data_IF_452472462802
#
_entry.id   IF_452472462802
#
_cell.length_a   1.000
_cell.length_b   1.000
_cell.length_c   1.000
_cell.angle_alpha   90.00
_cell.angle_beta   90.00
_cell.angle_gamma   90.00
#
_symmetry.space_group_name_H-M   'P 1'
#
loop_
_entity.id
_entity.type
_entity.pdbx_description
1 polymer ?
#
# COMPACT_ATOMS: atom_id res chain seq x y z
N UNK A 1 30.47 -9.16 29.35
CA UNK A 1 29.94 -8.62 30.21
C UNK A 1 28.77 -8.93 29.84
N UNK A 2 28.11 -9.39 31.33
CA UNK A 2 27.08 -9.70 31.65
C UNK A 2 25.97 -8.09 30.73
N UNK A 3 26.10 -6.85 31.34
CA UNK A 3 25.99 -5.71 30.91
C UNK A 3 25.61 -5.61 29.48
N UNK A 4 26.38 -6.00 28.43
CA UNK A 4 26.23 -5.73 26.95
C UNK A 4 25.19 -7.18 26.55
N UNK A 5 24.90 -8.18 27.58
CA UNK A 5 24.05 -9.02 27.04
C UNK A 5 22.70 -8.71 27.39
N UNK A 6 22.59 -8.07 28.70
CA UNK A 6 21.36 -7.45 28.62
C UNK A 6 20.61 -5.74 28.03
N UNK A 7 21.94 -5.37 27.66
CA UNK A 7 22.01 -4.50 26.25
C UNK A 7 21.42 -4.54 24.92
N UNK A 8 21.95 -5.78 24.57
CA UNK A 8 21.75 -6.26 23.19
C UNK A 8 20.19 -7.07 23.58
N UNK A 9 19.84 -7.74 24.56
CA UNK A 9 18.34 -8.29 24.77
C UNK A 9 17.29 -7.44 24.43
N UNK A 10 17.84 -6.38 25.57
CA UNK A 10 16.54 -5.25 25.58
C UNK A 10 17.06 -4.62 24.37
N UNK A 11 17.51 -3.85 22.94
CA UNK A 11 17.50 -3.60 22.11
C UNK A 11 16.83 -4.46 20.89
N UNK A 12 16.75 -5.74 21.06
CA UNK A 12 16.31 -7.12 20.52
C UNK A 12 14.59 -6.85 20.84
N UNK A 13 14.25 -6.62 21.90
CA UNK A 13 13.22 -6.94 22.89
C UNK A 13 12.30 -5.25 21.97
N UNK A 14 12.65 -4.40 22.52
CA UNK A 14 12.19 -3.05 22.29
C UNK A 14 12.20 -2.89 20.30
N UNK A 15 12.76 -3.64 19.69
CA UNK A 15 12.60 -3.56 18.45
C UNK A 15 11.33 -4.33 17.91
N UNK A 16 11.11 -5.56 18.62
CA UNK A 16 10.00 -6.51 18.57
C UNK A 16 8.50 -5.41 19.00
N UNK A 17 8.80 -4.91 19.96
CA UNK A 17 7.66 -4.12 20.62
C UNK A 17 7.86 -2.86 19.57
N UNK A 18 8.52 -2.16 18.80
CA UNK A 18 8.06 -1.18 17.60
C UNK A 18 7.24 -1.72 16.76
N UNK A 19 7.82 -2.70 15.99
CA UNK A 19 7.32 -4.10 15.26
C UNK A 19 6.13 -4.18 15.12
N UNK A 20 5.38 -4.69 16.15
CA UNK A 20 4.24 -5.10 16.71
C UNK A 20 3.21 -3.86 17.24
N UNK A 21 4.10 -2.53 17.40
CA UNK A 21 3.05 -1.56 17.37
C UNK A 21 2.84 -1.21 16.19
N UNK A 22 3.57 -0.93 14.90
CA UNK A 22 3.44 -1.05 13.77
C UNK A 22 2.55 -1.50 12.73
N UNK A 23 2.60 -2.78 13.24
CA UNK A 23 1.54 -3.94 12.95
C UNK A 23 0.20 -3.65 13.33
N UNK A 24 0.08 -3.47 14.54
CA UNK A 24 -1.04 -2.68 15.27
C UNK A 24 -1.82 -1.83 14.50
N UNK A 25 -1.05 -0.70 13.93
CA UNK A 25 -1.43 1.08 13.57
C UNK A 25 -1.89 0.20 11.95
N UNK A 26 -1.02 -0.06 11.63
CA UNK A 26 -1.35 -0.52 9.62
C UNK A 26 -2.73 -1.35 10.27
N UNK A 27 -3.10 -2.52 10.99
CA UNK A 27 -4.23 -3.02 10.79
C UNK A 27 -5.42 -2.03 11.55
N UNK A 28 -5.00 -1.26 12.03
CA UNK A 28 -6.05 -0.38 12.80
C UNK A 28 -6.81 0.86 11.46
N UNK A 29 -5.79 1.55 11.01
CA UNK A 29 -6.10 1.84 9.70
C UNK A 29 -6.61 1.12 8.41
N UNK A 30 -6.12 -0.07 8.12
CA UNK A 30 -6.90 -0.68 7.31
C UNK A 30 -8.02 -1.43 7.65
N UNK A 31 -8.51 -1.40 8.53
CA UNK A 31 -9.86 -2.09 9.14
C UNK A 31 -10.86 -0.46 9.14
N UNK A 32 -10.19 0.71 9.37
CA UNK A 32 -10.95 2.06 9.34
C UNK A 32 -11.34 2.25 7.87
N UNK A 33 -10.57 1.90 6.90
CA UNK A 33 -10.71 1.89 5.75
C UNK A 33 -11.68 0.74 4.87
N UNK A 34 -11.65 -0.51 5.28
CA UNK A 34 -12.18 -1.21 4.94
C UNK A 34 -14.03 -1.07 5.38
N UNK A 35 -13.85 -0.45 6.57
CA UNK A 35 -15.46 0.14 7.25
C UNK A 35 -15.94 1.16 6.69
N UNK A 36 -15.09 2.46 6.30
CA UNK A 36 -15.54 3.11 5.33
C UNK A 36 -15.95 3.03 4.12
N UNK A 37 -15.45 1.95 3.44
CA UNK A 37 -15.73 1.39 1.89
C UNK A 37 -17.20 0.47 2.17
N UNK A 38 -17.09 -0.01 3.44
CA UNK A 38 -18.36 -1.13 3.27
C UNK A 38 -19.55 -0.06 3.86
N UNK A 39 -19.40 1.23 4.48
CA UNK A 39 -20.69 2.31 4.61
C UNK A 39 -20.72 2.87 3.16
N UNK A 40 -19.53 3.21 2.29
CA UNK A 40 -20.10 3.97 0.84
C UNK A 40 -20.94 2.58 0.46
N UNK A 41 -20.28 1.22 0.54
CA UNK A 41 -20.91 0.79 -0.62
C UNK A 41 -22.95 0.77 -0.42
N UNK A 42 -22.46 0.53 0.90
CA UNK A 42 -24.14 0.30 1.60
C UNK A 42 -25.24 1.31 1.61
N UNK A 43 -24.72 2.59 1.46
CA UNK A 43 -25.57 3.87 0.42
C UNK A 43 -25.71 3.74 -0.92
N UNK A 44 -24.79 3.17 -1.50
CA UNK A 44 -24.47 3.42 -3.14
C UNK A 44 -26.03 2.00 -2.98
N UNK A 45 -25.96 0.80 -2.85
CA UNK A 45 -26.75 0.32 -2.62
C UNK A 45 -28.67 0.80 -2.28
N UNK A 46 -28.24 1.39 -0.96
CA UNK A 46 -29.17 2.12 -0.71
C UNK A 46 -30.24 3.38 -1.98
N UNK A 47 -29.36 4.01 -2.57
CA UNK A 47 -29.76 4.63 -3.91
C UNK A 47 -30.20 3.81 -4.61
N UNK A 48 -29.44 2.86 -4.90
CA UNK A 48 -30.06 2.08 -6.36
C UNK A 48 -31.44 1.17 -6.11
N UNK A 49 -31.53 0.64 -4.86
CA UNK A 49 -32.67 0.08 -4.50
C UNK A 49 -33.87 1.37 -4.64
N UNK A 50 -33.78 2.54 -3.95
CA UNK A 50 -35.06 3.15 -4.10
C UNK A 50 -35.19 3.87 -5.27
N UNK A 51 -33.98 4.31 -6.09
CA UNK A 51 -34.10 4.45 -7.79
C UNK A 51 -34.83 2.86 -8.19
N UNK A 52 -34.50 1.85 -8.16
CA UNK A 52 -34.88 0.38 -8.70
C UNK A 52 -36.33 0.72 -8.38
N UNK A 53 -37.21 0.93 -7.18
CA UNK A 53 -38.56 0.93 -6.80
C UNK A 53 -39.09 1.96 -7.18
N UNK A 54 -38.67 3.73 -7.32
CA UNK A 54 -38.99 4.70 -7.97
C UNK A 54 -39.26 4.19 -9.64
N UNK A 55 -38.29 3.40 -10.14
CA UNK A 55 -38.52 3.49 -11.76
C UNK A 55 -39.54 2.37 -11.72
N UNK A 56 -39.98 1.17 -10.78
CA UNK A 56 -40.50 0.54 -11.36
C UNK A 56 -41.98 0.68 -11.02
N UNK A 57 -42.61 1.97 -9.77
CA UNK A 57 -43.53 2.69 -9.85
C UNK A 57 -43.73 3.56 -11.38
N UNK A 58 -42.68 4.63 -11.77
CA UNK A 58 -42.98 4.93 -12.62
C UNK A 58 -43.57 4.01 -13.95
N UNK A 59 -42.40 2.80 -14.25
CA UNK A 59 -43.22 1.94 -15.08
C UNK A 59 -44.63 1.51 -15.11
N UNK A 60 -45.36 0.95 -13.43
CA UNK A 60 -46.65 0.59 -13.39
C UNK A 60 -47.27 1.91 -13.83
N UNK A 61 -47.23 3.17 -13.69
CA UNK A 61 -47.97 4.17 -13.80
C UNK A 61 -48.15 4.90 -15.30
N UNK A 62 -46.90 4.30 -16.09
CA UNK A 62 -46.56 4.62 -17.67
C UNK A 62 -47.73 3.33 -18.46
N UNK A 63 -47.55 1.92 -17.41
CA UNK A 63 -48.31 0.48 -18.19
C UNK A 63 -50.16 1.32 -17.58
N UNK A 64 -50.40 1.55 -16.72
CA UNK A 64 -52.30 1.91 -16.84
C UNK A 64 -52.37 2.94 -17.39
N UNK A 65 -51.47 3.86 -17.74
CA UNK A 65 -51.17 5.44 -18.78
C UNK A 65 -51.41 4.80 -20.17
N UNK A 66 -50.68 3.81 -20.87
CA UNK A 66 -51.06 3.38 -21.87
C UNK A 66 -52.51 2.62 -22.00
N UNK A 67 -52.64 1.29 -21.06
CA UNK A 67 -54.16 0.45 -20.79
C UNK A 67 -55.31 1.80 -21.01
N UNK A 68 -55.20 3.11 -20.35
CA UNK A 68 -55.78 4.31 -20.78
C UNK A 68 -56.08 5.24 -22.13
N UNK A 69 -54.99 5.16 -22.83
CA UNK A 69 -54.67 5.33 -24.08
C UNK A 69 -55.49 4.46 -24.85
N UNK A 70 -55.14 3.57 -24.88
CA UNK A 70 -55.34 2.45 -25.91
C UNK A 70 -57.35 2.69 -25.86
N UNK A 71 -57.68 2.33 -24.44
CA UNK A 71 -59.31 2.59 -24.62
C UNK A 71 -59.80 3.66 -25.43
N UNK A 72 -59.00 4.88 -25.42
CA UNK A 72 -59.55 6.27 -25.67
C UNK A 72 -59.45 6.03 -27.03
N UNK A 73 -58.17 5.32 -27.16
CA UNK A 73 -57.97 4.97 -29.15
C UNK A 73 -59.18 4.28 -29.43
N UNK A 74 -59.30 3.07 -29.03
CA UNK A 74 -60.36 2.34 -29.44
C UNK A 74 -61.80 3.12 -29.58
N UNK A 75 -61.94 3.89 -28.24
CA UNK A 75 -63.53 4.85 -28.41
C UNK A 75 -63.30 5.48 -29.68
N UNK A 76 -62.43 6.44 -30.05
CA UNK A 76 -62.14 7.33 -31.21
C UNK A 76 -62.12 6.71 -32.62
N UNK A 77 -61.65 5.30 -33.04
CA UNK A 77 -61.40 4.60 -33.76
C UNK A 77 -62.81 4.20 -33.92
N UNK A 78 -63.80 3.89 -32.87
CA UNK A 78 -65.07 3.14 -33.41
C UNK A 78 -66.16 4.46 -33.46
N UNK A 79 -65.94 5.52 -33.18
CA UNK A 79 -66.82 6.62 -33.43
C UNK A 79 -66.50 7.01 -34.61
N UNK A 80 -65.31 7.16 -35.04
CA UNK A 80 -64.89 6.94 -37.19
C UNK A 80 -65.87 6.25 -37.57
N UNK A 81 -65.12 5.20 -37.16
CA UNK A 81 -66.04 4.06 -38.31
C UNK A 81 -67.96 4.12 -38.17
N UNK A 82 -67.81 4.29 -37.31
CA UNK A 82 -69.60 4.85 -37.19
C UNK A 82 -70.32 5.27 -38.22
N UNK A 83 -69.64 6.71 -37.96
CA UNK A 83 -69.46 7.95 -38.57
C UNK A 83 -69.74 7.67 -40.39
N UNK A 84 -67.83 6.85 -40.36
CA UNK A 84 -68.12 6.38 -42.04
C UNK A 84 -69.35 5.57 -42.45
N UNK A 85 -69.74 4.24 -41.58
CA UNK A 85 -70.97 3.93 -41.72
C UNK A 85 -72.31 4.56 -41.85
N UNK A 86 -72.09 5.63 -41.09
CA UNK A 86 -73.41 5.90 -41.33
C UNK A 86 -73.13 7.05 -42.93
N UNK A 87 -72.32 7.70 -42.93
CA UNK A 87 -71.96 8.07 -44.38
C UNK A 87 -72.21 7.52 -45.79
N UNK A 88 -72.04 6.29 -45.56
CA UNK A 88 -71.92 5.31 -46.63
C UNK A 88 -73.62 4.76 -46.71
N UNK A 89 -73.90 4.62 -45.33
CA UNK A 89 -75.39 4.24 -45.52
C UNK A 89 -76.23 5.29 -45.91
N UNK A 90 -76.12 6.70 -45.88
CA UNK A 90 -76.70 8.15 -46.38
C UNK A 90 -76.64 7.90 -48.39
N UNK A 91 -75.82 7.34 -48.81
CA UNK A 91 -74.98 6.96 -49.99
C UNK A 91 -74.03 8.27 -50.13
N UNK A 92 -73.57 8.66 -49.41
CA UNK A 92 -72.62 9.70 -49.47
C UNK A 92 -71.09 8.93 -49.38
N UNK A 93 -70.54 8.76 -50.78
CA UNK A 93 -69.76 7.95 -50.88
C UNK A 93 -68.51 8.51 -51.97
N UNK A 94 -67.30 8.10 -52.12
CA UNK A 94 -66.32 8.74 -52.87
C UNK A 94 -66.74 7.78 -54.34
N UNK A 95 -66.86 7.98 -55.66
CA UNK A 95 -67.42 7.14 -56.92
C UNK A 95 -65.40 6.86 -57.14
N UNK A 96 -64.81 5.62 -56.23
CA UNK A 96 -64.07 5.01 -56.76
C UNK A 96 -62.78 3.76 -55.70
N UNK A 97 -63.62 3.75 -54.73
CA UNK A 97 -62.94 2.46 -54.11
C UNK A 97 -64.18 1.24 -53.88
N UNK A 98 -63.85 0.27 -54.74
CA UNK A 98 -64.88 -0.86 -55.05
C UNK A 98 -63.81 -1.62 -53.63
N UNK A 99 -63.39 -1.62 -52.30
CA UNK A 99 -62.92 -2.46 -51.20
C UNK A 99 -64.32 -3.09 -50.42
N UNK A 100 -63.98 -4.29 -50.62
CA UNK A 100 -64.86 -5.20 -50.06
C UNK A 100 -66.39 -5.72 -50.38
N UNK A 101 -66.56 -7.14 -50.68
CA UNK A 101 -68.39 -6.95 -50.69
C UNK A 101 -68.89 -7.35 -49.23
N UNK A 102 -68.53 -6.27 -48.75
CA UNK A 102 -69.36 -6.28 -47.10
C UNK A 102 -70.58 -5.22 -47.20
N UNK A 103 -71.56 -5.84 -46.70
CA UNK A 103 -72.76 -5.24 -46.07
C UNK A 103 -72.74 -4.08 -45.64
N UNK A 104 -73.29 -2.74 -45.76
CA UNK A 104 -73.09 -1.50 -45.49
C UNK A 104 -73.68 -2.30 -43.89
N UNK A 105 -74.52 -3.06 -43.89
CA UNK A 105 -75.57 -2.98 -42.00
C UNK A 105 -74.50 -3.88 -41.80
N UNK A 106 -73.71 -4.61 -42.16
CA UNK A 106 -72.78 -5.53 -41.69
C UNK A 106 -71.64 -4.76 -41.08
N UNK A 107 -71.12 -3.87 -41.44
CA UNK A 107 -69.94 -3.12 -41.13
C UNK A 107 -70.82 -1.84 -40.21
N UNK A 108 -71.58 -1.07 -39.88
CA UNK A 108 -72.42 -0.23 -39.08
C UNK A 108 -72.38 -1.59 -37.68
N UNK A 109 -72.48 -2.92 -38.01
CA UNK A 109 -73.50 -4.03 -36.99
C UNK A 109 -71.71 -3.91 -36.26
N UNK A 110 -70.78 -4.23 -36.99
CA UNK A 110 -69.39 -4.41 -36.61
C UNK A 110 -69.02 -2.94 -35.79
N UNK A 111 -69.46 -1.78 -36.11
CA UNK A 111 -68.73 -0.69 -35.47
C UNK A 111 -69.47 -0.12 -34.30
N UNK A 112 -70.75 -0.74 -34.09
CA UNK A 112 -71.37 -0.51 -32.87
C UNK A 112 -70.90 -1.77 -32.03
N UNK A 113 -70.34 -3.53 -32.15
CA UNK A 113 -70.08 -3.98 -31.29
C UNK A 113 -68.81 -3.61 -31.08
N UNK A 114 -68.01 -3.37 -31.95
CA UNK A 114 -66.78 -2.50 -31.43
C UNK A 114 -66.54 -1.44 -30.56
N UNK A 115 -67.63 -0.29 -31.01
CA UNK A 115 -67.57 0.64 -29.82
C UNK A 115 -68.33 0.26 -28.78
N UNK A 116 -68.94 -0.97 -28.03
CA UNK A 116 -69.62 -1.55 -27.01
C UNK A 116 -68.51 -1.87 -26.59
N UNK A 117 -67.95 -2.92 -27.16
CA UNK A 117 -66.97 -3.07 -26.35
C UNK A 117 -65.57 -2.41 -25.72
N UNK A 118 -65.33 -1.29 -26.33
CA UNK A 118 -64.49 -0.16 -25.99
C UNK A 118 -65.14 0.75 -24.77
N UNK A 119 -66.50 0.97 -24.70
CA UNK A 119 -67.06 1.37 -24.02
C UNK A 119 -67.34 0.40 -22.58
N UNK A 120 -67.40 -0.59 -22.64
CA UNK A 120 -67.60 -1.23 -21.33
C UNK A 120 -66.34 -1.75 -20.53
N UNK A 121 -64.74 -2.03 -21.17
CA UNK A 121 -63.88 -1.87 -21.27
C UNK A 121 -63.33 -0.41 -20.57
N UNK A 122 -63.55 0.94 -20.77
CA UNK A 122 -63.37 2.13 -20.18
C UNK A 122 -63.82 2.28 -18.93
N UNK A 123 -65.68 1.65 -19.21
CA UNK A 123 -66.61 1.70 -17.68
C UNK A 123 -65.39 0.93 -16.78
N UNK A 124 -65.34 -0.29 -17.04
CA UNK A 124 -64.39 -1.54 -16.27
C UNK A 124 -63.40 -0.62 -15.62
N UNK A 125 -62.69 -0.02 -16.20
CA UNK A 125 -61.29 0.80 -15.90
C UNK A 125 -61.93 2.47 -14.80
N UNK A 126 -63.09 2.65 -15.19
CA UNK A 126 -63.25 3.72 -14.20
C UNK A 126 -63.52 3.48 -13.01
N UNK A 127 -64.27 2.15 -13.03
CA UNK A 127 -64.65 1.57 -11.86
C UNK A 127 -63.64 0.80 -11.21
N UNK A 128 -62.31 0.44 -11.83
CA UNK A 128 -61.32 -0.11 -10.83
C UNK A 128 -60.80 0.89 -10.33
N UNK A 129 -60.98 2.58 -10.97
CA UNK A 129 -60.29 3.51 -10.57
C UNK A 129 -61.06 4.06 -9.31
N UNK A 130 -62.71 4.41 -9.52
CA UNK A 130 -64.20 4.12 -8.49
C UNK A 130 -63.30 3.36 -7.14
N UNK A 131 -62.93 2.26 -7.23
CA UNK A 131 -62.86 1.16 -6.30
C UNK A 131 -61.10 1.46 -5.23
N UNK A 132 -60.23 2.12 -6.18
CA UNK A 132 -59.08 1.90 -5.71
C UNK A 132 -58.85 3.47 -4.67
N UNK A 133 -59.56 4.15 -5.19
CA UNK A 133 -60.04 6.03 -4.51
C UNK A 133 -60.47 5.36 -2.50
N UNK A 134 -61.12 4.43 -2.20
CA UNK A 134 -60.79 3.67 -1.14
C UNK A 134 -60.36 3.12 -0.03
N UNK A 135 -59.16 2.89 -0.92
CA UNK A 135 -57.80 2.33 -0.74
C UNK A 135 -56.47 2.44 -0.13
N UNK A 136 -56.63 4.15 -0.55
CA UNK A 136 -55.48 5.15 -0.27
C UNK A 136 -54.59 5.17 1.59
N UNK A 137 -55.07 4.33 2.02
CA UNK A 137 -54.32 4.44 2.95
C UNK A 137 -53.76 3.36 3.81
N UNK A 138 -53.70 2.23 2.66
CA UNK A 138 -52.76 1.18 3.49
C UNK A 138 -50.85 1.51 2.36
N UNK A 139 -50.24 2.41 3.59
CA UNK A 139 -48.75 2.26 3.32
C UNK A 139 -48.39 0.78 2.58
N UNK A 140 -48.17 0.69 1.03
CA UNK A 140 -48.18 -0.46 0.46
C UNK A 140 -46.76 -0.36 0.90
N UNK A 141 -45.76 -0.64 1.35
CA UNK A 141 -44.75 -0.90 1.70
C UNK A 141 -44.65 -3.04 2.04
N UNK A 142 -45.08 -3.27 1.12
CA UNK A 142 -44.25 -5.10 1.34
C UNK A 142 -44.56 -5.62 0.04
N UNK A 143 -44.07 -6.23 -0.65
CA UNK A 143 -43.90 -7.37 -1.99
C UNK A 143 -45.01 -8.20 -1.82
N UNK A 144 -46.26 -8.49 -2.22
CA UNK A 144 -47.09 -9.38 -2.08
C UNK A 144 -46.58 -10.71 -1.80
N UNK A 145 -46.58 -11.37 -0.38
CA UNK A 145 -45.43 -12.34 -0.43
C UNK A 145 -46.70 -13.68 -0.37
N UNK A 146 -46.14 -14.78 -1.21
CA UNK A 146 -47.22 -15.36 -1.45
C UNK A 146 -47.62 -16.64 -0.41
N UNK A 147 -47.32 -16.52 0.52
CA UNK A 147 -48.09 -16.75 2.08
C UNK A 147 -49.17 -15.96 2.80
N UNK A 148 -49.73 -15.03 2.25
CA UNK A 148 -50.35 -14.05 3.08
C UNK A 148 -51.64 -14.45 2.63
N UNK A 149 -51.67 -15.63 1.92
CA UNK A 149 -53.54 -16.14 1.26
C UNK A 149 -54.01 -16.96 1.98
N UNK A 150 -53.39 -16.97 3.60
CA UNK A 150 -53.72 -18.59 4.49
C UNK A 150 -54.33 -17.65 6.26
N UNK A 151 -54.76 -16.50 6.14
CA UNK A 151 -55.35 -15.74 7.06
C UNK A 151 -56.55 -15.50 7.35
N UNK A 152 -57.12 -15.24 6.56
CA UNK A 152 -58.53 -14.67 5.96
C UNK A 152 -59.65 -16.04 5.58
N UNK A 153 -59.76 -16.54 6.60
CA UNK A 153 -61.21 -17.81 6.40
C UNK A 153 -62.19 -17.01 7.46
N UNK A 154 -63.82 -16.54 6.98
CA UNK A 154 -65.15 -16.63 8.14
C UNK A 154 -65.31 -15.38 8.66
N UNK A 155 -66.26 -14.75 8.21
CA UNK A 155 -67.76 -15.28 7.92
C UNK A 155 -68.70 -14.16 7.34
N UNK A 156 -69.77 -15.24 6.05
CA UNK A 156 -70.75 -14.90 6.22
C UNK A 156 -71.68 -13.32 6.01
N UNK A 157 -72.17 -13.51 4.96
CA UNK A 157 -73.76 -13.28 4.34
C UNK A 157 -74.11 -12.28 2.96
N UNK A 158 -74.36 -13.41 2.30
CA UNK A 158 -75.92 -13.52 1.43
C UNK A 158 -76.09 -11.93 1.59
N UNK A 159 -75.90 -11.02 0.70
CA UNK A 159 -77.11 -10.55 -0.07
C UNK A 159 -76.97 -10.72 -1.70
N UNK A 160 -78.00 -11.43 -2.20
CA UNK A 160 -77.95 -10.92 -3.92
C UNK A 160 -78.41 -10.03 -3.84
N UNK A 161 -77.50 -9.33 -4.71
CA UNK A 161 -77.84 -8.04 -5.51
C UNK A 161 -77.66 -8.07 -6.60
N UNK A 162 -79.29 -8.34 -7.50
CA UNK A 162 -79.22 -8.39 -8.57
C UNK A 162 -78.86 -7.02 -9.09
N UNK A 163 -77.09 -6.99 -9.40
CA UNK A 163 -76.14 -6.02 -10.45
C UNK A 163 -77.01 -5.80 -11.79
N UNK A 164 -78.49 -4.72 -11.61
CA UNK A 164 -78.98 -4.45 -12.07
C UNK A 164 -78.37 -3.76 -13.02
N UNK A 165 -77.83 -3.80 -14.28
CA UNK A 165 -76.95 -3.23 -15.38
C UNK A 165 -77.45 -1.98 -15.32
N UNK A 166 -76.92 -0.88 -14.83
CA UNK A 166 -77.44 0.53 -15.20
C UNK A 166 -76.62 0.77 -16.71
N UNK A 167 -77.67 0.17 -17.57
CA UNK A 167 -77.06 0.40 -18.87
C UNK A 167 -77.21 1.98 -19.21
N UNK A 168 -76.25 2.54 -18.52
CA UNK A 168 -75.90 4.12 -18.05
C UNK A 168 -75.02 4.15 -19.85
N UNK A 169 -75.48 4.24 -20.85
CA UNK A 169 -74.58 4.35 -21.82
C UNK A 169 -73.38 5.59 -22.01
N UNK A 170 -72.10 5.09 -22.66
CA UNK A 170 -71.12 5.63 -22.18
C UNK A 170 -70.85 7.19 -22.57
N UNK A 171 -71.01 8.03 -21.29
CA UNK A 171 -71.50 9.66 -21.11
C UNK A 171 -69.88 10.61 -22.37
N UNK A 172 -70.12 11.69 -22.29
CA UNK A 172 -68.68 12.75 -22.27
C UNK A 172 -67.93 12.45 -20.77
N UNK A 173 -68.63 12.53 -19.75
CA UNK A 173 -68.42 13.16 -18.52
C UNK A 173 -67.29 11.38 -18.69
N UNK A 174 -67.77 10.37 -18.54
CA UNK A 174 -67.10 8.77 -19.01
C UNK A 174 -65.34 9.53 -19.24
N UNK A 175 -65.76 9.75 -20.53
CA UNK A 175 -64.61 10.17 -21.32
C UNK A 175 -63.42 11.18 -20.48
N UNK A 176 -64.23 12.36 -20.48
CA UNK A 176 -63.36 13.37 -19.77
C UNK A 176 -63.24 13.26 -18.47
N UNK A 177 -63.70 11.80 -17.27
CA UNK A 177 -62.98 11.30 -16.58
C UNK A 177 -61.84 10.27 -16.66
N UNK A 178 -61.69 9.58 -17.97
CA UNK A 178 -61.07 8.71 -18.72
C UNK A 178 -59.24 9.50 -19.11
N UNK A 179 -59.45 10.88 -19.52
CA UNK A 179 -58.69 12.28 -19.78
C UNK A 179 -58.44 12.66 -18.52
N UNK A 180 -58.77 12.29 -17.66
CA UNK A 180 -58.02 13.31 -15.93
C UNK A 180 -57.57 12.15 -15.33
N UNK A 181 -57.82 11.22 -15.36
CA UNK A 181 -57.03 9.88 -15.26
C UNK A 181 -55.78 9.71 -15.37
N UNK A 182 -55.93 9.86 -16.69
CA UNK A 182 -54.45 9.65 -17.46
C UNK A 182 -53.50 11.15 -17.03
N UNK A 183 -53.98 12.34 -16.92
CA UNK A 183 -53.72 13.59 -16.36
C UNK A 183 -53.22 13.27 -15.05
N UNK A 184 -53.70 11.97 -14.24
CA UNK A 184 -53.21 12.47 -13.10
C UNK A 184 -52.29 11.35 -13.01
N UNK A 185 -52.27 9.76 -13.87
CA UNK A 185 -51.19 9.13 -14.00
C UNK A 185 -50.40 9.69 -14.01
N UNK A 186 -49.96 10.57 -15.25
CA UNK A 186 -48.61 11.69 -15.60
C UNK A 186 -47.92 12.61 -14.70
N UNK A 187 -49.22 13.35 -13.75
CA UNK A 187 -48.80 13.78 -12.62
C UNK A 187 -48.34 13.25 -11.88
N UNK A 188 -48.58 11.98 -11.11
CA UNK A 188 -47.80 11.28 -10.35
C UNK A 188 -46.33 10.11 -10.55
N UNK A 189 -46.64 9.92 -12.28
CA UNK A 189 -45.22 9.47 -12.72
C UNK A 189 -44.02 10.31 -12.75
N UNK A 190 -44.49 11.75 -13.11
CA UNK A 190 -43.29 12.78 -12.58
C UNK A 190 -43.30 12.91 -11.50
N UNK A 191 -44.11 13.10 -10.15
CA UNK A 191 -43.85 13.17 -8.86
C UNK A 191 -42.37 12.21 -8.66
N UNK A 192 -42.89 10.63 -9.00
CA UNK A 192 -42.00 9.56 -8.65
C UNK A 192 -40.64 9.76 -9.62
N UNK A 193 -40.55 10.55 -10.56
CA UNK A 193 -39.04 11.10 -11.18
C UNK A 193 -38.60 12.25 -10.05
N UNK A 194 -38.99 12.86 -9.36
CA UNK A 194 -38.70 13.73 -8.60
C UNK A 194 -37.70 13.05 -7.51
N UNK A 195 -38.46 11.80 -7.06
CA UNK A 195 -37.82 11.42 -5.73
C UNK A 195 -36.41 11.01 -6.24
N UNK A 196 -35.97 10.57 -7.62
CA UNK A 196 -34.93 9.81 -7.91
C UNK A 196 -33.44 10.41 -7.86
N UNK A 197 -32.26 9.25 -7.06
CA UNK A 197 -31.34 9.94 -6.50
C UNK A 197 -30.36 10.07 -8.24
N UNK A 198 -29.08 10.64 -8.00
CA UNK A 198 -28.22 10.59 -8.45
C UNK A 198 -27.25 9.11 -8.30
N UNK A 199 -26.75 8.82 -9.53
CA UNK A 199 -26.47 7.48 -8.71
C UNK A 199 -24.63 7.49 -9.49
N UNK A 200 -24.21 7.22 -8.17
CA UNK A 200 -22.52 7.44 -8.72
C UNK A 200 -22.25 5.75 -8.96
N UNK A 201 -20.78 5.70 -9.88
CA UNK A 201 -20.40 4.41 -9.91
C UNK A 201 -19.23 3.66 -9.09
N UNK A 202 -19.76 2.59 -8.96
CA UNK A 202 -18.83 1.90 -7.57
C UNK A 202 -17.41 1.81 -8.53
N UNK A 203 -17.11 1.94 -9.22
CA UNK A 203 -15.94 1.75 -9.92
C UNK A 203 -15.19 3.18 -10.37
N UNK A 204 -14.09 3.11 -8.86
CA UNK A 204 -13.27 4.23 -9.49
C UNK A 204 -12.56 4.17 -10.62
N UNK A 205 -12.98 4.99 -11.75
CA UNK A 205 -12.12 4.86 -13.19
C UNK A 205 -10.36 5.46 -12.93
N UNK A 206 -9.39 4.84 -12.99
CA UNK A 206 -8.38 5.88 -12.65
C UNK A 206 -7.66 6.28 -13.10
N UNK A 207 -8.61 6.77 -14.41
CA UNK A 207 -8.92 7.84 -15.25
C UNK A 207 -10.22 9.12 -14.57
N UNK A 208 -10.55 9.44 -14.24
CA UNK A 208 -11.59 9.87 -13.47
C UNK A 208 -11.37 11.40 -12.82
N UNK A 209 -10.38 11.78 -13.27
CA UNK A 209 -9.81 13.29 -12.55
C UNK A 209 -11.27 14.52 -12.21
N UNK A 210 -11.99 13.63 -11.73
CA UNK A 210 -13.10 15.23 -10.93
C UNK A 210 -13.87 15.39 -10.13
N UNK A 211 -13.25 14.08 -8.98
CA UNK A 211 -14.20 14.65 -7.79
C UNK A 211 -13.05 14.65 -6.55
N UNK A 212 -12.97 15.49 -5.98
CA UNK A 212 -12.25 16.32 -4.94
C UNK A 212 -12.14 15.16 -3.93
N UNK A 213 -10.62 14.83 -3.75
CA UNK A 213 -10.36 13.17 -2.67
C UNK A 213 -10.85 13.21 -1.36
N UNK A 214 -11.61 12.40 -1.02
CA UNK A 214 -11.33 12.53 0.78
C UNK A 214 -10.37 11.07 0.50
N UNK A 215 -10.76 9.92 -0.27
CA UNK A 215 -9.85 9.23 -0.12
C UNK A 215 -7.88 9.39 -0.42
N UNK A 216 -7.93 9.94 -0.67
CA UNK A 216 -6.49 10.38 -1.53
C UNK A 216 -5.96 10.51 0.51
N UNK A 217 -6.19 10.83 1.55
CA UNK A 217 -5.60 11.07 2.44
C UNK A 217 -5.55 9.82 3.58
N UNK A 218 -6.54 8.96 3.07
CA UNK A 218 -6.61 7.77 3.48
C UNK A 218 -5.78 6.50 3.23
N UNK A 219 -5.72 6.96 1.82
CA UNK A 219 -5.04 6.01 0.87
C UNK A 219 -3.31 6.34 1.28
N UNK A 220 -2.77 7.80 1.74
CA UNK A 220 -1.48 8.13 1.76
C UNK A 220 -1.53 7.67 3.14
N UNK A 221 -2.22 7.86 3.98
CA UNK A 221 -1.96 7.52 5.58
C UNK A 221 -1.60 5.80 5.84
N UNK A 222 -1.97 4.78 4.69
CA UNK A 222 -2.20 3.58 4.75
C UNK A 222 -0.92 3.24 4.17
N UNK A 223 -0.14 3.75 2.80
CA UNK A 223 0.97 3.49 2.11
C UNK A 223 1.98 3.43 3.33
N UNK A 224 1.62 4.91 3.81
CA UNK A 224 2.52 5.65 4.74
C UNK A 224 2.79 4.24 6.28
N UNK A 225 1.29 3.74 6.77
CA UNK A 225 1.66 2.87 7.41
C UNK A 225 2.50 1.27 7.07
N UNK A 226 1.85 1.16 5.74
CA UNK A 226 2.34 -0.29 5.15
C UNK A 226 4.42 0.22 4.84
N UNK A 227 4.71 1.15 4.89
CA UNK A 227 5.82 1.74 5.00
C UNK A 227 6.67 1.62 6.10
N UNK A 228 5.87 2.19 7.03
CA UNK A 228 6.22 2.16 8.77
C UNK A 228 6.59 0.47 9.03
N UNK A 229 5.45 -0.33 8.58
CA UNK A 229 5.58 -1.79 9.07
C UNK A 229 6.55 -2.34 8.39
N UNK A 230 6.95 -1.98 7.30
CA UNK A 230 8.02 -2.86 6.74
C UNK A 230 9.64 -2.22 7.33
N UNK A 231 9.58 -0.65 7.55
CA UNK A 231 10.72 -0.45 7.88
C UNK A 231 10.62 -1.32 9.54
N UNK A 232 10.01 -1.00 10.49
CA UNK A 232 10.10 -1.80 11.66
C UNK A 232 10.46 -3.38 11.75
N UNK A 233 10.12 -4.16 10.73
CA UNK A 233 10.44 -5.25 10.44
C UNK A 233 11.85 -5.85 10.18
N UNK A 234 12.18 -4.40 9.20
CA UNK A 234 13.78 -4.54 8.78
C UNK A 234 14.36 -4.37 10.29
N UNK A 235 14.18 -3.39 10.86
CA UNK A 235 14.94 -2.73 12.51
C UNK A 235 14.12 -4.42 13.08
N UNK A 236 13.68 -5.18 12.97
CA UNK A 236 14.11 -6.07 14.07
C UNK A 236 15.04 -7.20 13.99
N UNK A 237 14.54 -7.36 12.39
CA UNK A 237 15.00 -8.46 11.87
C UNK A 237 17.12 -7.90 11.69
N UNK A 238 17.47 -6.46 12.07
CA UNK A 238 18.56 -6.00 12.36
C UNK A 238 19.28 -6.27 13.75
N UNK A 239 18.44 -6.23 14.67
CA UNK A 239 18.30 -6.51 16.38
C UNK A 239 19.02 -7.88 16.23
N UNK A 240 17.78 -8.65 15.64
CA UNK A 240 18.19 -10.15 15.80
C UNK A 240 19.33 -10.55 15.23
N UNK A 241 19.80 -9.80 14.04
CA UNK A 241 21.29 -10.63 13.72
C UNK A 241 22.51 -10.16 14.78
N UNK A 242 22.35 -8.62 15.28
CA UNK A 242 23.20 -8.12 15.69
C UNK A 242 22.98 -9.41 17.26
N UNK A 243 21.92 -9.22 17.70
CA UNK A 243 22.12 -10.47 19.06
C UNK A 243 22.79 -12.01 19.06
N UNK A 244 22.40 -12.33 17.39
CA UNK A 244 23.25 -13.41 17.13
C UNK A 244 25.03 -13.38 16.68
N UNK A 245 25.31 -11.82 15.88
CA UNK A 245 26.59 -11.52 15.92
C UNK A 245 26.77 -11.82 17.46
N UNK A 246 26.82 -10.68 18.08
CA UNK A 246 27.03 -11.05 19.69
C UNK A 246 27.17 -12.68 20.35
N UNK A 247 26.58 -13.25 19.82
CA UNK A 247 26.65 -14.73 20.72
C UNK A 247 27.96 -15.47 20.00
N UNK A 248 27.71 -15.07 18.62
CA UNK A 248 28.92 -16.05 18.04
C UNK A 248 30.13 -15.51 18.09
N UNK A 249 30.02 -13.83 18.70
CA UNK A 249 31.65 -13.59 18.59
C UNK A 249 32.16 -13.81 20.03
N UNK A 250 31.19 -13.81 21.16
CA UNK A 250 31.08 -14.52 22.44
C UNK A 250 31.97 -15.72 22.38
N UNK A 251 31.10 -16.65 21.35
CA UNK A 251 31.73 -18.33 21.26
C UNK A 251 33.01 -18.07 20.74
N UNK A 252 33.29 -18.23 19.62
CA UNK A 252 34.40 -17.46 18.88
C UNK A 252 35.95 -17.16 19.53
N UNK A 253 35.46 -16.08 20.75
CA UNK A 253 36.22 -15.88 21.77
C UNK A 253 36.51 -16.72 23.02
N UNK A 254 35.57 -17.78 23.37
CA UNK A 254 35.53 -18.74 24.05
C UNK A 254 36.45 -19.80 23.60
N UNK A 255 36.02 -20.35 22.64
CA UNK A 255 37.05 -21.01 21.23
C UNK A 255 38.42 -20.75 21.25
N UNK A 256 38.49 -19.75 20.56
CA UNK A 256 40.14 -19.13 20.38
C UNK A 256 40.84 -19.05 21.78
N UNK A 257 40.91 -18.91 23.19
CA UNK A 257 40.70 -18.79 24.46
C UNK A 257 41.20 -20.61 24.97
N UNK A 258 40.15 -21.21 24.68
CA UNK A 258 40.34 -22.76 24.57
C UNK A 258 41.31 -23.11 24.01
N UNK A 259 41.46 -23.08 22.64
CA UNK A 259 42.70 -23.76 21.49
C UNK A 259 44.21 -23.03 22.27
N UNK A 260 44.31 -21.39 22.26
CA UNK A 260 45.12 -20.98 22.96
C UNK A 260 45.98 -21.90 24.31
N UNK A 261 44.38 -22.26 25.05
CA UNK A 261 45.43 -23.08 26.56
C UNK A 261 45.63 -24.37 26.06
N UNK A 262 45.60 -24.81 24.72
CA UNK A 262 45.65 -25.97 24.07
C UNK A 262 47.21 -26.01 23.61
N UNK A 263 47.24 -25.22 22.81
CA UNK A 263 48.84 -24.95 22.04
C UNK A 263 50.01 -24.67 23.38
N UNK A 264 49.36 -24.24 24.29
CA UNK A 264 50.46 -23.86 25.19
C UNK A 264 50.84 -24.99 26.33
N UNK A 265 50.08 -25.84 26.29
CA UNK A 265 49.64 -27.19 26.92
C UNK A 265 50.55 -28.28 26.32
N UNK A 266 50.43 -28.01 24.85
CA UNK A 266 51.15 -28.71 23.73
C UNK A 266 52.63 -28.41 24.02
N UNK A 267 53.09 -27.17 23.39
CA UNK A 267 54.52 -26.45 23.94
C UNK A 267 54.98 -27.34 24.70
N UNK A 268 54.16 -27.29 26.51
CA UNK A 268 54.71 -27.58 27.63
C UNK A 268 55.36 -29.04 27.46
N UNK A 269 54.29 -29.65 26.56
CA UNK A 269 54.80 -31.28 26.42
C UNK A 269 55.49 -31.68 25.65
N UNK A 270 55.78 -30.58 24.61
CA UNK A 270 57.52 -30.57 23.62
C UNK A 270 57.91 -30.50 24.45
N UNK A 271 58.41 -29.47 25.56
CA UNK A 271 59.60 -29.16 25.87
C UNK A 271 59.84 -30.15 26.99
N UNK A 272 59.22 -30.80 27.23
CA UNK A 272 59.29 -31.68 28.16
C UNK A 272 59.94 -33.29 27.63
N UNK A 273 59.38 -33.41 26.38
CA UNK A 273 59.68 -34.28 25.44
C UNK A 273 61.16 -34.09 25.39
N UNK A 274 61.70 -33.38 24.69
CA UNK A 274 62.40 -32.48 24.42
C UNK A 274 63.98 -32.91 25.50
N UNK A 275 63.47 -32.51 26.76
CA UNK A 275 64.09 -32.41 28.31
C UNK A 275 64.48 -34.00 28.24
N UNK A 276 63.52 -34.61 28.09
CA UNK A 276 63.50 -36.35 28.57
C UNK A 276 64.47 -37.16 27.31
N UNK A 277 64.55 -36.74 26.11
CA UNK A 277 65.33 -36.76 24.86
C UNK A 277 67.17 -36.45 25.29
N UNK A 278 67.22 -35.22 25.52
CA UNK A 278 68.50 -34.88 26.01
C UNK A 278 69.12 -35.60 27.11
N UNK A 279 68.06 -35.68 27.99
CA UNK A 279 68.73 -36.87 29.49
C UNK A 279 69.54 -37.59 28.92
N UNK A 280 68.13 -38.84 27.89
CA UNK A 280 68.83 -40.09 28.09
C UNK A 280 69.94 -39.96 26.77
N UNK A 281 70.21 -39.27 25.76
CA UNK A 281 71.32 -38.71 25.25
C UNK A 281 72.77 -38.43 26.12
N UNK A 282 72.27 -37.71 27.19
CA UNK A 282 73.80 -37.50 27.88
C UNK A 282 73.89 -39.05 28.59
N UNK A 283 72.88 -39.76 29.08
CA UNK A 283 72.87 -41.13 29.61
C UNK A 283 74.00 -42.20 28.72
N UNK A 284 73.48 -42.18 27.36
CA UNK A 284 74.62 -42.49 26.28
C UNK A 284 76.11 -42.43 26.28
N UNK A 285 75.87 -40.65 26.51
CA UNK A 285 76.96 -40.25 26.23
C UNK A 285 78.09 -40.80 27.31
N UNK A 286 77.46 -40.83 28.62
CA UNK A 286 78.28 -40.77 29.62
C UNK A 286 78.53 -42.72 30.10
N UNK A 287 77.47 -43.72 29.73
CA UNK A 287 78.22 -44.98 29.00
C UNK A 287 79.10 -45.46 28.05
N UNK A 288 78.99 -44.41 27.32
CA UNK A 288 79.98 -44.32 26.13
C UNK A 288 81.98 -43.52 26.88
N UNK A 289 81.26 -43.33 28.12
CA UNK A 289 82.72 -42.06 27.78
C UNK A 289 83.51 -42.97 29.21
N UNK A 290 82.24 -43.78 30.18
CA UNK A 290 83.05 -45.11 31.17
C UNK A 290 83.41 -45.89 30.86
N UNK A 291 82.63 -47.01 29.00
CA UNK A 291 83.16 -47.38 28.43
C UNK A 291 84.86 -47.39 28.06
N UNK A 292 85.32 -45.81 27.20
CA UNK A 292 85.94 -45.49 27.35
C UNK A 292 87.21 -45.17 28.23
N UNK A 293 86.95 -45.22 28.89
CA UNK A 293 88.11 -45.15 30.71
C UNK A 293 88.48 -46.14 31.13
N UNK A 294 88.35 -47.71 30.28
CA UNK A 294 89.40 -48.46 30.55
C UNK A 294 90.12 -48.24 29.66
N UNK A 295 91.03 -47.32 29.11
CA UNK A 295 92.12 -47.21 27.99
C UNK A 295 92.49 -45.77 28.43
N UNK A 296 94.15 -45.60 28.55
CA UNK A 296 94.83 -44.97 28.21
C UNK A 296 94.92 -43.90 30.17
N UNK A 297 95.53 -44.22 31.19
CA UNK A 297 96.36 -43.24 32.46
C UNK A 297 97.74 -43.24 31.94
N UNK A 298 98.21 -41.90 31.81
CA UNK A 298 99.27 -40.99 32.21
C UNK A 298 99.37 -39.71 31.99
N UNK A 299 99.43 -39.51 33.00
CA UNK A 299 100.24 -37.86 33.99
C UNK A 299 101.30 -37.02 32.74
N UNK A 300 101.73 -35.81 32.91
CA UNK A 300 101.39 -34.71 34.45
C UNK A 300 101.97 -33.52 34.07
N UNK A 301 101.26 -32.46 34.30
CA UNK A 301 101.76 -31.09 35.10
C UNK A 301 102.80 -30.58 34.91
N UNK A 302 102.86 -29.41 34.29
CA UNK A 302 102.97 -27.74 35.00
C UNK A 302 104.26 -27.37 34.81
N UNK A 303 104.31 -25.89 34.09
CA UNK A 303 105.04 -24.85 34.85
C UNK A 303 105.48 -23.80 34.24
N UNK A 304 105.53 -22.97 34.58
CA UNK A 304 106.69 -21.27 34.68
C UNK A 304 107.18 -20.06 34.01
N UNK A 305 106.86 -19.50 33.60
CA UNK A 305 107.24 -17.75 33.64
C UNK A 305 108.62 -17.43 33.06
N UNK A 306 108.92 -16.39 32.79
CA UNK A 306 109.83 -15.68 32.67
C UNK A 306 111.17 -15.30 32.19
N UNK A 307 111.27 -14.09 31.10
CA UNK A 307 112.66 -13.26 30.93
C UNK A 307 114.07 -13.68 31.10
N UNK A 308 114.90 -12.96 30.35
CA UNK A 308 114.98 -12.12 29.25
C UNK A 308 116.15 -11.78 28.39
N UNK A 309 116.61 -11.23 27.86
CA UNK A 309 117.84 -10.88 27.26
C UNK A 309 119.18 -11.51 25.96
N UNK A 310 118.50 -11.40 24.78
CA UNK A 310 120.15 -10.94 24.18
C UNK A 310 120.65 -11.71 23.07
N UNK A 311 119.62 -11.06 21.68
CA UNK A 311 120.43 -11.13 20.52
C UNK A 311 121.74 -11.89 19.95
N UNK A 312 121.53 -12.85 19.05
CA UNK A 312 122.50 -12.23 17.85
C UNK A 312 122.33 -13.33 16.65
N UNK A 313 121.99 -12.82 15.55
CA UNK A 313 122.79 -13.34 14.22
C UNK A 313 121.89 -14.08 13.11
N UNK A 314 121.80 -14.09 12.09
CA UNK A 314 122.07 -14.43 11.06
C UNK A 314 120.02 -15.09 10.41
N UNK A 315 119.59 -14.25 9.88
CA UNK A 315 119.60 -14.23 8.18
C UNK A 315 118.70 -15.49 7.50
N UNK A 316 117.69 -14.97 6.67
CA UNK A 316 117.02 -15.55 5.62
C UNK A 316 116.07 -16.71 5.63
N UNK A 317 116.31 -17.67 6.43
CA UNK A 317 114.92 -18.28 6.74
C UNK A 317 113.79 -18.13 7.88
N UNK A 318 113.85 -17.13 8.82
CA UNK A 318 112.92 -16.69 9.95
C UNK A 318 111.72 -15.90 9.76
N UNK A 319 111.60 -15.21 8.41
CA UNK A 319 111.06 -14.54 7.59
C UNK A 319 109.53 -14.76 7.03
N UNK A 320 109.68 -16.04 7.10
CA UNK A 320 108.54 -17.12 6.51
C UNK A 320 107.65 -17.98 7.14
N UNK A 321 107.10 -18.10 8.72
CA UNK A 321 106.47 -18.79 9.53
C UNK A 321 105.70 -17.71 10.21
N UNK A 322 106.55 -16.70 11.24
CA UNK A 322 105.93 -15.90 11.62
C UNK A 322 104.54 -14.98 11.23
N UNK A 323 105.24 -14.68 9.97
CA UNK A 323 104.03 -13.76 9.01
C UNK A 323 102.73 -15.14 8.32
N UNK A 324 103.46 -16.14 8.09
CA UNK A 324 102.07 -17.42 7.98
C UNK A 324 100.95 -17.60 9.08
N UNK A 325 101.74 -17.77 9.95
CA UNK A 325 100.67 -17.94 11.42
C UNK A 325 100.09 -16.52 11.44
N UNK A 326 100.32 -15.39 11.48
CA UNK A 326 100.02 -14.00 11.62
C UNK A 326 98.78 -14.23 10.43
N UNK A 327 99.36 -14.27 9.12
CA UNK A 327 98.23 -14.17 8.01
C UNK A 327 97.16 -15.20 8.16
N UNK A 328 97.78 -16.41 8.45
CA UNK A 328 96.16 -17.55 8.87
C UNK A 328 95.31 -16.73 10.12
N UNK A 329 95.31 -16.57 11.04
CA UNK A 329 94.97 -16.20 12.46
C UNK A 329 94.42 -14.81 11.52
N UNK A 330 95.08 -13.69 10.66
CA UNK A 330 94.32 -12.68 10.28
C UNK A 330 92.99 -12.84 9.34
N UNK A 331 93.58 -14.13 8.89
CA UNK A 331 92.27 -14.30 7.42
C UNK A 331 91.48 -15.07 8.35
N UNK A 332 91.63 -15.95 9.03
CA UNK A 332 90.46 -16.62 9.98
C UNK A 332 89.69 -15.59 10.54
N UNK A 333 90.22 -14.15 11.21
CA UNK A 333 89.83 -13.54 12.14
C UNK A 333 88.70 -12.16 10.87
N UNK A 334 89.08 -12.22 9.78
CA UNK A 334 88.61 -11.54 8.71
C UNK A 334 87.66 -12.26 8.26
N UNK A 335 87.12 -13.57 8.08
CA UNK A 335 86.13 -14.32 8.03
C UNK A 335 85.16 -14.98 8.87
N UNK A 336 85.91 -14.33 10.00
CA UNK A 336 84.86 -14.38 11.44
C UNK A 336 83.91 -12.92 11.07
N UNK A 337 84.65 -11.79 11.25
CA UNK A 337 83.91 -10.74 10.69
C UNK A 337 83.36 -10.71 9.62
N UNK A 338 83.32 -10.95 8.43
CA UNK A 338 82.87 -11.33 7.37
C UNK A 338 81.63 -12.26 7.62
N UNK A 339 81.53 -13.51 8.15
CA UNK A 339 80.61 -13.50 9.06
C UNK A 339 79.28 -13.36 9.59
N UNK A 340 80.15 -12.43 10.73
CA UNK A 340 79.22 -11.39 11.58
C UNK A 340 78.67 -10.46 10.87
N UNK A 341 79.26 -9.67 9.26
CA UNK A 341 78.86 -8.84 9.06
C UNK A 341 77.43 -9.34 7.59
N UNK A 342 77.60 -10.80 7.51
CA UNK A 342 76.63 -11.31 6.86
C UNK A 342 74.95 -11.71 7.64
N UNK A 343 75.57 -11.81 8.62
CA UNK A 343 74.35 -11.85 9.49
C UNK A 343 73.89 -10.50 9.91
N UNK A 344 74.68 -9.93 10.59
CA UNK A 344 73.77 -8.54 10.47
C UNK A 344 72.90 -7.55 9.26
N UNK A 345 73.77 -7.89 8.01
CA UNK A 345 72.96 -7.66 6.63
C UNK A 345 71.53 -8.69 6.98
N UNK A 346 71.40 -9.85 6.96
CA UNK A 346 70.95 -10.66 6.89
C UNK A 346 69.31 -10.40 7.93
N UNK A 347 70.15 -10.07 9.01
CA UNK A 347 68.98 -8.91 10.27
C UNK A 347 68.40 -7.57 9.90
N UNK A 348 69.25 -6.84 9.01
CA UNK A 348 68.83 -5.40 8.44
C UNK A 348 67.59 -6.01 6.92
N UNK A 349 68.12 -6.76 6.68
CA UNK A 349 66.73 -7.19 5.17
C UNK A 349 65.65 -7.46 5.92
N UNK A 350 65.36 -8.56 6.99
CA UNK A 350 64.60 -8.87 7.43
C UNK A 350 63.31 -7.52 8.22
N UNK A 351 64.63 -7.38 8.73
CA UNK A 351 63.63 -5.62 9.66
C UNK A 351 63.23 -4.74 8.63
N UNK A 352 63.75 -4.73 7.40
CA UNK A 352 63.15 -3.89 6.19
C UNK A 352 62.07 -4.36 5.66
N UNK A 353 62.36 -5.48 5.29
CA UNK A 353 61.06 -6.62 4.89
C UNK A 353 59.42 -6.24 5.73
N UNK A 354 60.23 -6.45 7.26
CA UNK A 354 58.55 -6.52 8.16
C UNK A 354 58.27 -4.88 8.15
N UNK A 355 59.41 -3.70 7.95
CA UNK A 355 59.13 -2.59 8.02
C UNK A 355 57.96 -2.02 6.85
N UNK A 356 58.66 -2.55 5.69
CA UNK A 356 57.60 -2.35 4.53
C UNK A 356 56.18 -2.97 4.39
N UNK A 357 56.29 -4.32 4.80
CA UNK A 357 55.29 -4.75 5.30
C UNK A 357 54.19 -4.17 6.24
N UNK A 358 54.67 -3.76 7.12
CA UNK A 358 54.26 -2.88 7.97
C UNK A 358 53.67 -1.29 7.68
N UNK A 359 54.31 -0.96 6.91
CA UNK A 359 53.99 0.73 6.30
C UNK A 359 53.10 0.05 4.99
N UNK A 360 53.14 -0.56 4.05
CA UNK A 360 52.01 -1.35 3.40
C UNK A 360 50.52 -1.55 3.79
N UNK A 361 50.76 -2.08 4.95
CA UNK A 361 49.63 -2.65 5.72
C UNK A 361 48.83 -1.15 6.18
N UNK A 362 49.50 -0.54 6.54
CA UNK A 362 49.35 1.26 7.22
C UNK A 362 48.76 1.76 6.14
N UNK A 363 49.22 2.05 4.84
CA UNK A 363 48.83 2.24 3.81
C UNK A 363 47.54 2.14 2.92
N UNK A 364 47.24 0.90 2.89
CA UNK A 364 46.10 0.08 2.62
C UNK A 364 45.06 -0.01 3.97
N UNK A 365 45.01 0.29 4.79
CA UNK A 365 44.10 0.99 6.23
C UNK A 365 43.89 1.85 5.99
N UNK A 366 44.78 3.13 5.99
CA UNK A 366 44.42 4.43 5.42
C UNK A 366 43.64 4.38 4.01
N UNK A 367 43.58 3.83 3.05
CA UNK A 367 42.89 4.07 1.84
C UNK A 367 41.75 3.49 2.40
N UNK A 368 41.53 2.18 3.09
CA UNK A 368 40.05 2.06 3.32
C UNK A 368 39.09 3.21 3.79
N UNK A 369 40.20 4.06 4.92
CA UNK A 369 39.50 4.95 5.75
C UNK A 369 38.79 6.02 4.83
N UNK A 370 40.19 6.35 3.73
CA UNK A 370 39.37 7.28 3.27
C UNK A 370 38.57 7.00 2.19
N UNK A 371 38.33 6.17 1.82
CA UNK A 371 37.09 5.31 1.37
C UNK A 371 35.64 5.11 1.83
N UNK A 372 35.74 5.04 2.92
CA UNK A 372 34.80 4.91 4.31
C UNK A 372 34.52 6.30 4.47
N UNK A 373 34.75 7.53 4.35
CA UNK A 373 35.03 8.90 4.59
C UNK A 373 34.40 9.11 3.40
N UNK A 374 34.87 8.97 2.21
CA UNK A 374 34.20 9.11 0.73
C UNK A 374 32.92 8.46 0.72
N UNK A 375 32.44 7.55 1.21
CA UNK A 375 31.53 6.73 1.05
C UNK A 375 30.25 7.53 2.16
N UNK A 376 30.97 8.00 3.41
CA UNK A 376 29.91 9.14 4.46
C UNK A 376 29.26 9.98 3.94
N UNK A 377 30.68 10.62 3.24
CA UNK A 377 30.05 12.12 2.71
C UNK A 377 29.56 12.28 1.09
N UNK A 378 29.20 11.32 0.93
CA UNK A 378 28.35 10.71 -0.44
C UNK A 378 27.01 10.75 0.31
N UNK A 379 26.93 10.33 1.26
CA UNK A 379 25.66 9.63 1.73
C UNK A 379 25.13 10.67 2.44
N UNK A 380 25.99 11.62 3.13
CA UNK A 380 25.45 12.86 3.84
C UNK A 380 24.95 14.11 2.64
N UNK A 381 25.56 13.69 1.90
CA UNK A 381 25.23 14.66 0.49
C UNK A 381 23.93 14.40 0.38
N UNK A 382 23.60 13.39 -0.48
CA UNK A 382 22.04 12.88 -0.55
C UNK A 382 20.98 12.45 0.53
N UNK A 383 21.50 12.57 1.53
CA UNK A 383 20.42 12.96 2.52
C UNK A 383 20.14 14.47 3.20
N UNK A 384 21.26 15.28 2.81
CA UNK A 384 20.98 16.68 2.53
C UNK A 384 20.37 17.17 1.29
N UNK A 385 20.82 16.96 0.16
CA UNK A 385 19.47 17.12 -0.81
C UNK A 385 18.43 16.27 -0.65
N UNK A 386 18.31 15.26 -0.14
CA UNK A 386 16.50 14.36 0.28
C UNK A 386 15.95 15.85 1.38
N UNK A 387 16.49 15.93 2.11
CA UNK A 387 15.88 16.94 3.16
C UNK A 387 15.64 18.21 3.09
N UNK A 388 16.72 19.11 1.89
CA UNK A 388 16.45 20.27 1.20
C UNK A 388 15.33 20.23 -0.02
N UNK A 389 15.43 19.00 -0.74
CA UNK A 389 13.97 18.88 -1.75
C UNK A 389 12.94 19.03 -0.79
N UNK A 390 12.53 18.18 0.29
CA UNK A 390 11.42 18.15 1.16
C UNK A 390 11.11 19.88 1.90
N UNK A 391 12.13 20.54 2.46
CA UNK A 391 11.84 21.32 2.85
C UNK A 391 11.22 22.36 2.24
N UNK A 392 12.05 22.81 0.50
CA UNK A 392 11.50 23.43 -0.60
C UNK A 392 10.26 22.66 -0.79
N UNK A 393 9.92 21.58 -0.83
CA UNK A 393 8.26 21.47 -1.25
C UNK A 393 7.52 22.18 -0.05
N UNK A 394 7.70 21.66 0.67
CA UNK A 394 6.63 22.22 2.04
C UNK A 394 6.52 23.59 2.35
N UNK A 395 7.54 24.26 1.52
CA UNK A 395 7.74 26.19 1.29
C UNK A 395 6.60 26.08 0.23
N UNK A 396 7.14 25.84 -0.78
CA UNK A 396 6.15 25.78 -2.32
C UNK A 396 4.72 25.39 -1.60
N UNK A 397 4.41 24.36 -0.94
CA UNK A 397 3.25 24.37 -0.36
C UNK A 397 2.46 25.66 -0.04
N UNK A 398 3.04 26.11 1.06
CA UNK A 398 2.62 26.80 2.26
C UNK A 398 2.37 28.23 0.99
N UNK A 399 3.36 28.00 0.27
CA UNK A 399 3.49 29.73 -0.88
C UNK A 399 2.20 29.49 -1.53
N UNK A 400 1.89 28.42 -2.20
CA UNK A 400 0.64 28.08 -2.61
C UNK A 400 -0.95 28.37 -1.93
N UNK A 401 -0.81 27.67 -0.80
CA UNK A 401 -2.14 27.85 0.20
C UNK A 401 -2.25 29.66 0.54
N UNK A 402 -1.40 30.40 0.61
CA UNK A 402 -1.50 31.63 0.80
C UNK A 402 -1.81 32.25 -0.08
N UNK A 403 -0.99 31.89 -1.19
CA UNK A 403 -1.94 32.71 -2.38
C UNK A 403 -3.21 32.40 -2.92
N UNK A 404 -3.69 31.62 -2.18
CA UNK A 404 -5.40 30.60 -2.77
C UNK A 404 -5.83 31.37 -1.91
N UNK A 405 -5.40 31.58 -0.47
CA UNK A 405 -5.93 32.38 0.70
C UNK A 405 -6.31 34.10 0.44
N UNK A 406 -4.98 34.95 -0.46
CA UNK A 406 -5.42 35.94 -0.59
C UNK A 406 -6.23 36.30 -1.71
N UNK A 407 -6.46 35.38 -2.63
CA UNK A 407 -7.23 35.40 -4.11
C UNK A 407 -8.46 35.34 -3.40
N UNK A 408 -9.10 34.85 -2.67
CA UNK A 408 -10.36 34.41 -1.47
C UNK A 408 -10.11 35.77 -0.94
N UNK A 409 -9.04 36.51 -0.35
CA UNK A 409 -9.78 37.62 0.16
C UNK A 409 -10.18 38.79 -0.48
N UNK A 410 -9.29 38.93 -1.79
CA UNK A 410 -9.37 39.42 -2.88
C UNK A 410 -10.83 39.68 -3.37
N UNK A 411 -11.15 38.08 -3.67
CA UNK A 411 -13.03 37.77 -3.88
C UNK A 411 -13.85 38.51 -3.13
N UNK A 412 -13.79 38.11 -2.00
CA UNK A 412 -14.81 38.69 -1.01
C UNK A 412 -14.52 40.03 -0.78
N UNK A 413 -13.38 40.41 -1.29
CA UNK A 413 -13.60 42.86 -0.93
C UNK A 413 -13.84 42.68 -2.23
N UNK A 414 -13.80 42.05 -3.66
CA UNK A 414 -14.65 42.45 -4.37
C UNK A 414 -16.26 42.45 -4.55
N UNK A 415 -16.31 41.40 -4.10
CA UNK A 415 -17.90 41.37 -3.98
C UNK A 415 -18.70 42.24 -2.64
N UNK A 416 -18.20 42.29 -1.42
CA UNK A 416 -18.85 43.45 -0.55
C UNK A 416 -18.83 44.86 -1.51
N UNK A 417 -17.35 44.99 -2.19
CA UNK A 417 -17.48 46.25 -2.62
C UNK A 417 -18.61 46.52 -3.62
N UNK A 418 -18.82 45.54 -4.36
CA UNK A 418 -20.02 45.49 -5.07
C UNK A 418 -21.42 45.62 -4.29
N UNK A 419 -21.49 45.10 -3.60
CA UNK A 419 -22.54 44.82 -2.71
C UNK A 419 -22.91 46.38 -2.07
N UNK A 420 -21.79 47.33 -1.44
CA UNK A 420 -22.36 48.18 -0.94
C UNK A 420 -22.50 49.45 -2.06
N UNK A 421 -21.77 49.18 -3.28
CA UNK A 421 -22.28 50.32 -4.70
C UNK A 421 -23.23 49.89 -4.95
N UNK A 422 -24.31 48.56 -4.76
CA UNK A 422 -25.91 48.66 -4.89
C UNK A 422 -26.19 49.27 -4.56
N UNK A 423 -25.95 49.22 -2.97
CA UNK A 423 -27.14 49.82 -1.63
C UNK A 423 -26.34 51.25 -1.78
N UNK A 424 -25.67 51.86 -2.57
CA UNK A 424 -25.77 53.17 -2.65
C UNK A 424 -26.29 53.78 -3.66
N UNK A 425 -26.72 52.91 -4.35
CA UNK A 425 -27.38 53.37 -5.59
C UNK A 425 -28.79 52.97 -5.31
N UNK A 426 -29.10 52.10 -4.26
CA UNK A 426 -30.96 51.52 -4.53
C UNK A 426 -31.12 53.17 -2.88
N UNK A 427 -30.25 53.53 -2.10
CA UNK A 427 -30.21 54.69 -1.51
C UNK A 427 -30.11 55.99 -2.14
N UNK A 428 -29.99 56.21 -3.23
CA UNK A 428 -29.38 57.14 -3.85
C UNK A 428 -30.90 57.05 -4.88
N UNK A 429 -32.13 56.20 -4.64
CA UNK A 429 -32.93 56.38 -5.95
C UNK A 429 -34.37 57.19 -5.09
N UNK A 430 -34.65 58.32 -5.16
CA UNK A 430 -35.64 59.12 -4.37
C UNK A 430 -37.10 58.11 -4.02
N UNK A 431 -37.54 57.96 -3.14
CA UNK A 431 -38.91 57.36 -2.26
C UNK A 431 -39.57 58.29 -2.81
N UNK A 432 -40.23 57.13 -4.17
CA UNK A 432 -41.73 57.47 -4.47
C UNK A 432 -42.87 56.98 -3.28
N UNK A 433 -42.85 58.00 -2.86
CA UNK A 433 -44.54 57.52 -1.92
C UNK A 433 -45.73 57.48 -2.42
N UNK A 434 -45.64 56.52 -2.27
CA UNK A 434 -47.42 56.15 -2.71
C UNK A 434 -47.98 57.04 -1.36
N UNK A 435 -48.27 57.58 -0.88
CA UNK A 435 -49.65 57.85 -0.06
C UNK A 435 -50.30 59.24 -0.80
N UNK A 436 -50.74 59.49 -1.29
CA UNK A 436 -52.22 60.71 -1.18
C UNK A 436 -53.32 59.58 -2.35
N UNK A 437 -54.90 59.71 -1.96
CA UNK A 437 -55.69 60.21 -1.82
C UNK A 437 -56.29 58.99 -3.47
#
# INVERSE_FOLDING_TARGET
SKIREFEVETERLNSRIEHLKSQNDLLTITLEECKSNAERMSMLVGKYESNATALRLALQYSEQCIEAYELLLALAESEQSLILGQFRAAGVGSVGDQTGDESITQMLKRAHDCRKTAENAAKALLMKLDGSCGGAYAVTGCSVQPWESLSSNSHTSTTSSTASSCDTEFTKEDEQRLKDYIQQLKNDRAAIKLTMLELESIHIDPLSYDVKPRGDSQRLDLENAVLMQELMAMKEEMAELKAQLYLLEKEKKALELKLSSREAQEQAYLVHIEHLKSEVEEQKEQRMRSLSSTSSSSKDKSNKECTDGTLASLTLTELKSYNESELTTELANALRREKKLKGRVQELVSALERLTKSSEIRHQQSAEFVNDLKRANSNLVAAYEKAKKKHQNKLKKLESQMMAMVERHETQVRMLKQRIALLEEENSRPHTNETSL
#
